data_IF_924440544233
#
_entry.id   IF_924440544233
#
_cell.length_a   1.000
_cell.length_b   1.000
_cell.length_c   1.000
_cell.angle_alpha   90.00
_cell.angle_beta   90.00
_cell.angle_gamma   90.00
#
_symmetry.space_group_name_H-M   'P 1'
#
loop_
_entity.id
_entity.type
_entity.pdbx_description
1 polymer ?
#
# COMPACT_ATOMS: atom_id res chain seq x y z
N UNK A 1 -42.02 -15.05 -54.72
CA UNK A 1 -41.27 -13.68 -54.69
C UNK A 1 -40.66 -12.96 -53.58
N UNK A 2 -39.53 -13.72 -53.03
CA UNK A 2 -39.05 -13.73 -51.64
C UNK A 2 -38.24 -12.23 -51.64
N UNK A 3 -38.62 -10.75 -51.64
CA UNK A 3 -37.94 -9.46 -51.05
C UNK A 3 -37.22 -9.92 -49.71
N UNK A 4 -35.59 -9.80 -50.20
CA UNK A 4 -34.59 -9.64 -48.78
C UNK A 4 -34.56 -8.28 -48.86
N UNK A 5 -34.65 -7.80 -47.88
CA UNK A 5 -34.15 -6.11 -47.11
C UNK A 5 -33.21 -6.85 -46.47
N UNK A 6 -32.30 -6.37 -46.85
CA UNK A 6 -30.75 -6.27 -46.61
C UNK A 6 -30.97 -4.42 -45.63
N UNK A 7 -30.87 -5.07 -44.31
CA UNK A 7 -30.55 -3.69 -43.49
C UNK A 7 -29.32 -3.26 -43.24
N UNK A 8 -28.66 -2.36 -43.89
CA UNK A 8 -27.73 -1.74 -43.65
C UNK A 8 -27.66 -0.96 -42.29
N UNK A 9 -27.50 -1.13 -41.55
CA UNK A 9 -26.98 -0.56 -40.42
C UNK A 9 -25.71 -0.29 -40.63
N UNK A 10 -24.99 1.08 -41.38
CA UNK A 10 -23.62 1.49 -41.58
C UNK A 10 -23.30 2.91 -40.32
N UNK A 11 -23.03 1.97 -39.05
CA UNK A 11 -22.36 3.39 -38.57
C UNK A 11 -21.68 4.55 -39.49
N UNK A 12 -21.82 5.32 -39.06
CA UNK A 12 -21.32 6.55 -39.78
C UNK A 12 -20.06 6.90 -38.30
N UNK A 13 -19.02 6.64 -38.45
CA UNK A 13 -17.76 6.90 -38.01
C UNK A 13 -16.97 7.78 -38.21
N UNK A 14 -17.56 8.65 -39.56
CA UNK A 14 -17.05 10.22 -39.39
C UNK A 14 -17.65 11.10 -38.11
N UNK A 15 -18.80 10.92 -37.51
CA UNK A 15 -18.93 11.91 -36.67
C UNK A 15 -18.96 10.61 -35.27
N UNK A 16 -18.49 11.45 -34.54
CA UNK A 16 -18.62 11.02 -32.73
C UNK A 16 -19.92 11.05 -32.78
N UNK A 17 -20.17 9.86 -31.56
CA UNK A 17 -21.36 9.28 -31.01
C UNK A 17 -21.60 10.50 -30.00
N UNK A 18 -22.58 11.03 -29.28
CA UNK A 18 -23.73 12.08 -28.79
C UNK A 18 -23.14 11.13 -27.46
N UNK A 19 -22.47 11.88 -26.59
CA UNK A 19 -21.91 11.18 -25.08
C UNK A 19 -23.33 11.12 -24.28
N UNK A 20 -23.65 10.50 -23.82
CA UNK A 20 -24.17 9.79 -23.11
C UNK A 20 -24.50 10.76 -21.96
N UNK A 21 -25.78 10.33 -20.99
CA UNK A 21 -26.23 11.83 -20.11
C UNK A 21 -25.42 11.10 -18.67
N UNK A 22 -24.71 12.08 -18.36
CA UNK A 22 -23.30 11.51 -17.05
C UNK A 22 -24.27 10.88 -16.16
N UNK A 23 -23.79 9.22 -15.78
CA UNK A 23 -24.58 8.55 -14.50
C UNK A 23 -24.76 9.38 -13.41
N UNK A 24 -25.81 9.51 -12.71
CA UNK A 24 -25.50 9.98 -11.40
C UNK A 24 -25.03 8.68 -10.89
N UNK A 25 -23.78 9.69 -9.79
CA UNK A 25 -22.84 8.92 -8.92
C UNK A 25 -23.80 8.78 -7.72
N UNK A 26 -24.76 7.68 -7.20
CA UNK A 26 -25.04 7.46 -5.81
C UNK A 26 -23.66 6.94 -5.16
N UNK A 27 -23.26 7.78 -3.89
CA UNK A 27 -22.00 7.26 -2.91
C UNK A 27 -22.87 6.58 -1.64
N UNK A 28 -22.67 5.23 -1.63
CA UNK A 28 -23.49 4.64 -0.47
C UNK A 28 -23.64 5.31 0.70
N UNK A 29 -24.15 5.06 1.42
CA UNK A 29 -24.29 5.09 3.04
C UNK A 29 -23.23 4.67 4.06
N UNK A 30 -22.65 5.39 4.78
CA UNK A 30 -21.72 4.78 5.63
C UNK A 30 -21.96 5.67 7.16
N UNK A 31 -21.57 4.18 7.91
CA UNK A 31 -21.71 4.93 9.50
C UNK A 31 -20.05 5.15 10.05
N UNK A 32 -19.94 6.25 10.75
CA UNK A 32 -18.75 6.47 11.53
C UNK A 32 -19.13 6.67 13.24
N UNK A 33 -18.14 6.52 13.81
CA UNK A 33 -18.20 6.55 15.29
C UNK A 33 -16.98 6.73 15.48
N UNK A 34 -16.64 7.34 16.78
CA UNK A 34 -14.60 7.71 17.32
C UNK A 34 -14.59 6.86 18.54
N UNK A 35 -13.59 5.80 18.66
CA UNK A 35 -13.11 5.14 19.43
C UNK A 35 -12.95 6.02 20.76
N UNK A 36 -12.94 5.27 22.10
CA UNK A 36 -12.17 6.10 23.28
C UNK A 36 -10.79 6.22 23.57
N UNK A 37 -9.64 5.76 22.42
CA UNK A 37 -8.47 6.52 22.28
C UNK A 37 -8.51 7.48 20.87
N UNK A 38 -9.17 7.59 20.31
CA UNK A 38 -9.77 9.04 19.38
C UNK A 38 -9.44 8.24 17.98
N UNK A 39 -9.23 7.10 17.76
CA UNK A 39 -9.50 6.73 16.41
C UNK A 39 -10.76 6.61 15.87
N UNK A 40 -10.62 7.24 14.65
CA UNK A 40 -11.86 7.52 13.82
C UNK A 40 -12.19 5.87 13.06
N UNK A 41 -13.33 5.63 13.11
CA UNK A 41 -13.92 4.15 12.42
C UNK A 41 -15.19 4.71 11.25
N UNK A 42 -14.59 4.22 10.25
CA UNK A 42 -15.81 3.96 8.89
C UNK A 42 -16.10 3.15 8.80
N UNK A 43 -17.24 2.46 8.69
CA UNK A 43 -18.30 1.23 8.17
C UNK A 43 -19.13 1.62 7.33
N UNK A 44 -18.62 1.35 5.87
CA UNK A 44 -19.35 0.32 4.62
C UNK A 44 -19.79 -0.93 4.36
N UNK A 45 -20.96 -1.14 4.24
CA UNK A 45 -21.46 -2.27 3.94
C UNK A 45 -22.18 -2.62 2.70
N UNK A 46 -21.16 -3.87 2.05
CA UNK A 46 -21.46 -4.44 0.79
C UNK A 46 -22.02 -5.67 0.96
N UNK A 47 -22.73 -6.68 1.06
CA UNK A 47 -23.25 -7.73 0.95
C UNK A 47 -23.69 -8.68 -0.30
N UNK A 48 -22.85 -7.87 -1.70
CA UNK A 48 -22.60 -8.46 -2.51
C UNK A 48 -21.77 -9.45 -2.99
N UNK A 49 -20.37 -9.79 -1.75
CA UNK A 49 -19.77 -11.00 -1.63
C UNK A 49 -19.46 -10.72 -0.14
N UNK A 50 -19.34 -12.47 0.61
CA UNK A 50 -19.34 -12.31 1.97
C UNK A 50 -17.52 -12.44 1.86
N UNK A 51 -17.54 -10.91 1.64
CA UNK A 51 -15.46 -10.51 2.28
C UNK A 51 -15.92 -9.06 3.34
N UNK A 52 -14.79 -9.27 4.06
CA UNK A 52 -14.51 -8.57 4.76
C UNK A 52 -13.13 -7.46 4.59
N UNK A 53 -12.57 -6.21 4.95
CA UNK A 53 -12.05 -5.43 4.44
C UNK A 53 -11.57 -4.43 6.08
N UNK A 54 -10.17 -4.65 5.98
CA UNK A 54 -9.73 -3.40 7.25
C UNK A 54 -8.55 -2.84 6.35
N UNK A 55 -8.97 -1.91 6.50
CA UNK A 55 -7.71 -0.43 6.15
C UNK A 55 -7.66 0.45 7.41
N UNK A 56 -6.37 -0.02 8.12
CA UNK A 56 -6.25 1.25 9.41
C UNK A 56 -5.11 2.43 8.37
N UNK A 57 -5.30 3.59 9.05
CA UNK A 57 -4.41 4.52 8.34
C UNK A 57 -3.75 5.29 9.47
N UNK A 58 -2.62 5.63 9.28
CA UNK A 58 -1.76 6.57 10.40
C UNK A 58 -1.67 7.81 9.85
N UNK A 59 -2.11 9.21 10.14
CA UNK A 59 -2.08 10.58 9.83
C UNK A 59 -0.98 11.28 9.93
N UNK A 60 0.39 10.91 9.43
CA UNK A 60 1.54 10.93 9.41
C UNK A 60 2.24 11.75 8.83
N UNK A 61 2.90 12.81 8.69
CA UNK A 61 3.15 13.88 7.84
C UNK A 61 4.74 13.04 7.68
N UNK A 62 5.08 13.79 6.52
CA UNK A 62 6.47 13.13 5.90
C UNK A 62 7.65 13.39 6.57
N UNK A 63 8.74 12.78 7.35
CA UNK A 63 9.81 13.36 8.04
C UNK A 63 10.39 13.65 7.25
N UNK A 64 11.85 14.74 7.31
CA UNK A 64 12.54 14.73 6.97
C UNK A 64 13.74 13.69 7.04
N UNK A 65 14.42 13.00 6.44
CA UNK A 65 15.23 11.49 6.91
C UNK A 65 16.74 11.66 6.59
N UNK A 66 16.78 12.85 5.77
CA UNK A 66 18.40 12.94 5.91
C UNK A 66 19.36 12.24 5.03
N UNK A 67 20.43 11.78 5.74
CA UNK A 67 21.25 11.04 5.11
C UNK A 67 20.83 9.53 4.76
N UNK A 68 19.43 9.28 5.79
CA UNK A 68 19.32 7.78 5.66
C UNK A 68 18.34 7.89 4.92
N UNK A 69 17.75 8.80 4.21
CA UNK A 69 16.46 8.57 3.25
C UNK A 69 16.31 6.89 2.56
N UNK A 70 14.98 6.82 2.98
CA UNK A 70 14.11 5.48 3.13
C UNK A 70 14.10 4.57 3.97
N UNK A 71 14.64 5.02 5.24
CA UNK A 71 14.57 3.74 6.00
C UNK A 71 12.99 3.90 6.96
N UNK A 72 12.10 4.82 6.55
CA UNK A 72 10.92 5.01 6.94
C UNK A 72 10.23 3.32 6.29
N UNK A 73 10.62 3.74 4.94
CA UNK A 73 9.67 2.51 3.81
C UNK A 73 10.33 1.66 4.39
N UNK A 74 11.29 1.12 4.53
CA UNK A 74 11.74 -0.23 5.38
C UNK A 74 11.29 -0.16 6.88
N UNK A 75 10.94 0.56 6.87
CA UNK A 75 10.53 0.10 8.76
C UNK A 75 9.25 -0.51 8.66
N UNK A 76 8.65 0.21 7.72
CA UNK A 76 6.90 0.10 7.09
C UNK A 76 7.08 -1.20 6.45
N UNK A 77 7.59 -1.81 5.46
CA UNK A 77 8.09 -3.10 5.45
C UNK A 77 8.50 -4.12 6.32
N UNK A 78 9.45 -4.05 7.25
CA UNK A 78 9.78 -4.98 8.16
C UNK A 78 8.48 -5.13 8.79
N UNK A 79 7.78 -4.07 9.46
CA UNK A 79 6.59 -4.83 10.24
C UNK A 79 5.87 -5.88 9.67
N UNK A 80 5.57 -6.09 8.51
CA UNK A 80 4.91 -7.37 7.91
C UNK A 80 5.41 -8.24 7.83
N UNK A 81 7.27 -8.75 8.26
CA UNK A 81 8.10 -9.61 7.43
C UNK A 81 8.23 -10.11 9.17
N UNK A 82 7.30 -10.38 10.21
CA UNK A 82 7.07 -11.49 10.98
C UNK A 82 6.55 -10.95 12.48
N UNK A 83 6.31 -11.38 13.36
CA UNK A 83 5.53 -10.94 14.68
C UNK A 83 6.66 -11.69 15.38
N UNK A 84 6.88 -11.31 17.19
CA UNK A 84 6.97 -11.91 18.50
C UNK A 84 6.67 -13.24 18.71
N UNK A 85 5.28 -13.21 17.96
CA UNK A 85 5.11 -14.49 18.24
C UNK A 85 4.92 -15.76 16.83
N UNK A 86 5.62 -15.09 15.82
CA UNK A 86 5.00 -15.91 14.97
C UNK A 86 6.39 -15.68 13.72
N UNK A 87 7.04 -16.77 12.91
CA UNK A 87 8.27 -16.07 12.13
C UNK A 87 7.74 -15.25 11.02
N UNK A 88 8.22 -14.98 10.00
CA UNK A 88 7.26 -14.26 8.54
C UNK A 88 6.94 -15.77 7.41
N UNK A 89 7.52 -16.83 7.83
CA UNK A 89 6.61 -18.08 7.02
C UNK A 89 5.68 -18.69 7.82
N UNK A 90 5.62 -18.65 9.02
CA UNK A 90 3.80 -19.02 9.91
C UNK A 90 3.04 -17.97 9.56
N UNK A 91 3.50 -16.46 9.55
CA UNK A 91 2.55 -15.90 9.63
C UNK A 91 1.79 -15.87 7.54
N UNK A 92 2.83 -16.02 6.79
CA UNK A 92 2.72 -16.10 5.32
C UNK A 92 1.85 -17.27 5.40
N UNK A 93 2.04 -18.70 5.96
CA UNK A 93 1.01 -20.25 5.77
C UNK A 93 -0.39 -19.59 6.78
N UNK A 94 -0.67 -18.97 7.42
CA UNK A 94 -1.76 -18.75 8.11
C UNK A 94 -2.49 -17.63 7.62
N UNK A 95 -1.96 -16.84 6.87
CA UNK A 95 -2.74 -15.79 5.55
C UNK A 95 -3.26 -16.64 4.95
N UNK A 96 -2.58 -17.16 3.96
CA UNK A 96 -2.44 -17.93 2.91
C UNK A 96 -3.73 -18.94 3.06
N UNK A 97 -3.57 -19.72 4.22
CA UNK A 97 -4.73 -20.75 4.84
C UNK A 97 -6.04 -19.96 4.81
N UNK A 98 -6.15 -19.12 5.11
CA UNK A 98 -7.50 -18.19 5.46
C UNK A 98 -8.21 -17.48 4.08
N UNK A 99 -6.96 -17.38 3.14
CA UNK A 99 -7.34 -17.00 1.52
C UNK A 99 -7.23 -14.77 1.59
N UNK A 100 -6.73 -15.04 3.19
CA UNK A 100 -6.36 -12.95 3.05
C UNK A 100 -5.29 -12.37 2.82
N UNK A 101 -5.38 -11.42 2.07
CA UNK A 101 -4.02 -10.46 2.28
C UNK A 101 -3.93 -9.60 3.16
N UNK A 102 -3.17 -9.76 3.82
CA UNK A 102 -2.31 -8.75 4.94
C UNK A 102 -0.90 -7.97 4.52
N UNK A 103 -1.37 -6.37 4.24
CA UNK A 103 -0.25 -5.75 3.96
C UNK A 103 -0.13 -4.39 4.55
N UNK A 104 1.24 -4.11 5.23
CA UNK A 104 1.95 -3.30 5.92
C UNK A 104 2.77 -2.12 5.16
N UNK A 105 2.48 -1.22 5.46
CA UNK A 105 3.44 0.13 4.36
C UNK A 105 2.44 1.75 3.76
N UNK A 106 3.13 2.78 3.76
CA UNK A 106 2.45 3.09 2.94
C UNK A 106 1.60 4.05 4.14
N UNK A 107 2.10 4.64 5.86
CA UNK A 107 1.81 4.76 7.47
C UNK A 107 0.03 3.89 7.07
N UNK A 108 -0.02 2.85 6.92
CA UNK A 108 -0.93 1.86 7.51
C UNK A 108 -0.84 0.46 7.45
N UNK A 109 -1.99 -0.36 7.70
CA UNK A 109 -2.16 -1.87 7.76
C UNK A 109 -3.24 -1.95 6.78
N UNK A 110 -3.17 -2.96 5.48
CA UNK A 110 -4.54 -3.42 4.95
C UNK A 110 -4.48 -4.66 5.17
N UNK A 111 -6.08 -4.95 5.62
CA UNK A 111 -6.28 -6.63 5.58
C UNK A 111 -7.80 -6.84 5.16
N UNK A 112 -7.72 -8.02 4.46
CA UNK A 112 -8.80 -8.76 3.76
C UNK A 112 -8.94 -10.04 3.28
N UNK A 113 -10.41 -10.75 3.51
CA UNK A 113 -10.23 -12.34 3.92
C UNK A 113 -11.93 -12.38 3.13
N UNK A 114 -12.06 -13.64 3.48
CA UNK A 114 -13.74 -13.76 3.50
C UNK A 114 -14.33 -13.57 4.91
N UNK A 115 -15.43 -14.06 4.93
CA UNK A 115 -16.35 -12.76 6.51
C UNK A 115 -15.99 -14.20 7.47
N UNK A 116 -15.93 -15.02 7.25
CA UNK A 116 -16.37 -16.29 8.03
C UNK A 116 -14.95 -16.64 9.15
N UNK A 117 -13.89 -15.36 8.30
CA UNK A 117 -12.62 -15.51 8.65
C UNK A 117 -12.28 -14.37 9.54
N UNK A 118 -13.28 -13.25 9.54
CA UNK A 118 -13.11 -11.74 10.29
C UNK A 118 -11.67 -11.99 11.40
N UNK A 119 -12.61 -13.12 12.64
CA UNK A 119 -11.58 -13.04 13.76
C UNK A 119 -10.15 -13.23 13.98
N UNK A 120 -10.14 -14.53 12.65
CA UNK A 120 -8.29 -14.78 12.23
C UNK A 120 -7.81 -13.73 11.62
N UNK A 121 -8.37 -13.16 10.78
CA UNK A 121 -7.93 -11.88 10.27
C UNK A 121 -7.54 -10.45 11.05
N UNK A 122 -8.34 -10.59 12.17
CA UNK A 122 -8.02 -9.06 13.19
C UNK A 122 -7.00 -9.50 14.16
N UNK A 123 -6.55 -11.19 14.31
CA UNK A 123 -5.60 -11.43 15.19
C UNK A 123 -4.38 -11.30 14.86
N UNK A 124 -4.62 -11.55 13.31
CA UNK A 124 -3.31 -11.12 12.23
C UNK A 124 -2.95 -9.95 11.72
N UNK A 125 -3.69 -9.03 11.70
CA UNK A 125 -3.38 -7.63 11.61
C UNK A 125 -2.76 -7.29 13.07
N UNK A 126 -3.56 -7.38 14.16
CA UNK A 126 -3.23 -6.98 15.42
C UNK A 126 -1.86 -7.22 15.60
N UNK A 127 -1.13 -8.48 15.38
CA UNK A 127 -0.74 -9.31 16.40
C UNK A 127 0.96 -8.42 15.11
N UNK A 128 0.56 -8.12 13.94
CA UNK A 128 1.48 -7.40 13.11
C UNK A 128 1.73 -6.06 13.82
N UNK A 129 0.79 -5.68 13.68
CA UNK A 129 0.87 -4.16 14.05
C UNK A 129 1.11 -3.30 15.32
N UNK A 130 1.15 -4.48 16.31
CA UNK A 130 1.56 -3.90 17.68
C UNK A 130 2.52 -5.09 17.97
N UNK A 131 3.12 -6.27 17.76
CA UNK A 131 4.05 -6.97 18.24
C UNK A 131 5.27 -7.76 17.11
N UNK A 132 5.54 -6.37 16.06
CA UNK A 132 6.50 -6.66 15.06
C UNK A 132 7.83 -7.22 15.77
N UNK A 133 8.54 -7.76 14.87
CA UNK A 133 9.62 -9.20 15.04
C UNK A 133 10.97 -7.82 14.86
N UNK A 134 10.79 -7.42 13.74
CA UNK A 134 11.94 -6.67 12.54
C UNK A 134 13.71 -7.67 12.96
N UNK A 135 13.17 -8.66 11.96
CA UNK A 135 13.87 -9.67 12.04
C UNK A 135 15.67 -9.37 11.13
N UNK A 136 16.40 -9.63 11.27
CA UNK A 136 18.07 -9.15 11.10
C UNK A 136 17.57 -9.65 9.63
N UNK A 137 17.75 -10.74 9.19
CA UNK A 137 17.62 -11.69 7.60
C UNK A 137 16.64 -11.05 7.10
N UNK A 138 15.54 -10.26 7.34
CA UNK A 138 14.40 -10.05 6.58
C UNK A 138 14.80 -8.34 6.21
N UNK A 139 15.55 -7.52 7.04
CA UNK A 139 16.39 -6.63 6.76
C UNK A 139 17.33 -6.36 5.79
N UNK A 140 18.18 -7.42 5.80
CA UNK A 140 19.45 -7.93 4.53
C UNK A 140 18.49 -8.26 3.74
N UNK A 141 17.65 -8.81 3.48
CA UNK A 141 16.65 -8.97 2.38
C UNK A 141 16.57 -8.23 1.65
N UNK A 142 16.14 -7.11 2.36
CA UNK A 142 15.15 -5.93 1.84
C UNK A 142 16.19 -4.28 1.12
N UNK A 143 17.40 -4.80 2.15
CA UNK A 143 18.86 -4.12 1.65
C UNK A 143 18.97 -4.52 0.47
N UNK A 144 19.16 -5.41 0.15
CA UNK A 144 19.49 -6.61 -1.46
C UNK A 144 18.64 -6.07 -2.43
N UNK A 145 17.28 -6.34 -2.07
CA UNK A 145 15.90 -6.10 -2.96
C UNK A 145 16.50 -4.46 -3.40
N UNK A 146 16.24 -3.47 -2.30
CA UNK A 146 16.20 -1.99 -2.51
C UNK A 146 17.31 -1.69 -3.40
N UNK A 147 19.03 -2.29 -3.24
CA UNK A 147 19.62 -1.58 -4.00
C UNK A 147 20.13 -2.55 -5.34
N UNK A 148 19.29 -3.44 -5.47
CA UNK A 148 19.02 -4.11 -6.95
C UNK A 148 17.86 -3.22 -7.12
N UNK A 149 16.83 -2.72 -6.80
CA UNK A 149 16.00 -2.00 -7.85
C UNK A 149 16.24 -0.85 -8.17
N UNK A 150 17.45 0.11 -7.19
CA UNK A 150 18.12 1.43 -7.63
C UNK A 150 19.16 1.39 -8.22
N UNK A 151 19.21 0.40 -8.51
CA UNK A 151 20.30 -0.17 -9.95
C UNK A 151 19.74 -0.02 -11.13
N UNK A 152 18.64 -1.25 -11.15
CA UNK A 152 17.72 -1.34 -12.22
C UNK A 152 16.90 0.07 -12.40
N UNK A 153 17.00 1.19 -11.48
CA UNK A 153 16.19 2.45 -11.85
C UNK A 153 17.15 3.74 -12.51
N UNK A 154 18.43 3.28 -12.63
CA UNK A 154 19.94 3.74 -12.96
C UNK A 154 19.18 4.09 -14.97
N UNK A 155 18.52 3.37 -15.73
CA UNK A 155 18.59 3.57 -16.87
C UNK A 155 17.37 3.48 -17.09
N UNK A 156 16.52 3.85 -16.54
CA UNK A 156 15.04 4.35 -16.36
C UNK A 156 14.47 5.80 -16.08
N UNK A 157 14.43 6.06 -17.59
CA UNK A 157 13.84 7.58 -17.69
C UNK A 157 12.91 8.49 -16.68
N UNK A 158 12.02 7.26 -16.31
CA UNK A 158 10.97 8.05 -15.55
C UNK A 158 11.58 7.85 -13.50
N UNK A 159 12.05 7.15 -13.40
CA UNK A 159 12.70 7.22 -12.56
C UNK A 159 13.81 8.50 -12.14
N UNK A 160 14.20 8.74 -13.22
CA UNK A 160 15.42 9.66 -13.53
C UNK A 160 14.60 11.04 -13.43
N UNK A 161 13.54 11.06 -14.27
CA UNK A 161 12.89 12.65 -14.31
C UNK A 161 12.02 12.56 -12.97
N UNK A 162 11.54 11.60 -12.36
CA UNK A 162 10.87 11.45 -11.17
C UNK A 162 11.82 12.21 -10.16
N UNK A 163 12.94 11.66 -9.58
CA UNK A 163 14.20 12.34 -8.94
C UNK A 163 14.67 13.47 -9.22
N UNK A 164 14.94 14.24 -10.49
CA UNK A 164 15.26 15.78 -10.55
C UNK A 164 14.10 16.23 -9.94
N UNK A 165 12.72 16.68 -11.03
CA UNK A 165 11.81 17.15 -10.51
C UNK A 165 11.96 17.35 -9.05
N UNK A 166 11.55 16.21 -8.28
CA UNK A 166 11.57 16.42 -7.37
C UNK A 166 12.21 17.22 -6.23
N UNK A 167 13.79 17.20 -6.47
CA UNK A 167 14.77 17.84 -5.97
C UNK A 167 14.90 19.38 -6.54
N UNK A 168 14.68 19.52 -7.98
CA UNK A 168 14.53 20.41 -8.46
C UNK A 168 13.20 21.51 -7.60
N UNK A 169 11.43 20.52 -7.79
CA UNK A 169 10.57 21.57 -6.80
C UNK A 169 10.83 21.79 -5.23
N UNK A 170 11.11 20.77 -4.54
CA UNK A 170 11.07 21.00 -3.08
C UNK A 170 12.40 21.08 -2.72
N UNK A 171 13.68 21.28 -3.18
CA UNK A 171 14.94 21.12 -2.89
C UNK A 171 15.51 20.11 -1.85
N UNK A 172 16.85 19.91 -1.37
CA UNK A 172 17.20 18.73 -0.85
C UNK A 172 17.43 18.70 0.86
N UNK A 173 16.67 20.31 1.42
CA UNK A 173 16.40 20.24 2.98
C UNK A 173 14.99 20.03 2.69
N UNK A 174 14.35 19.52 1.92
CA UNK A 174 12.70 18.96 2.16
C UNK A 174 12.27 17.54 2.31
N UNK A 175 11.37 16.87 2.90
CA UNK A 175 11.15 15.84 2.55
C UNK A 175 10.59 15.34 1.52
N UNK A 176 10.38 15.79 0.45
CA UNK A 176 9.99 15.48 -1.16
C UNK A 176 11.02 15.78 -1.99
N UNK A 177 11.88 15.99 -1.52
CA UNK A 177 12.97 17.03 -2.24
C UNK A 177 14.46 15.63 -2.50
N UNK A 178 14.06 14.60 -1.33
CA UNK A 178 15.27 14.03 -0.98
C UNK A 178 14.52 12.13 -2.15
N UNK A 179 15.13 11.55 -1.86
CA UNK A 179 15.72 10.35 -2.81
C UNK A 179 16.68 9.07 -1.97
N UNK A 180 15.80 8.12 -2.50
CA UNK A 180 17.03 6.78 -1.43
C UNK A 180 18.22 6.90 -2.72
N UNK A 181 18.90 6.43 -2.22
CA UNK A 181 20.49 6.16 -2.40
C UNK A 181 21.51 5.12 -2.05
N UNK A 182 22.33 4.46 -2.95
CA UNK A 182 22.52 3.18 -2.24
C UNK A 182 23.57 3.56 -1.01
N UNK A 183 23.78 4.90 -0.69
CA UNK A 183 24.10 5.53 0.64
C UNK A 183 23.60 5.38 1.61
N UNK A 184 22.30 5.84 0.94
CA UNK A 184 21.18 5.91 2.63
C UNK A 184 21.05 4.35 2.46
N UNK A 185 20.86 4.07 2.14
CA UNK A 185 20.18 2.27 1.99
C UNK A 185 21.39 1.43 2.80
N UNK A 186 22.68 1.67 2.38
CA UNK A 186 23.90 0.90 3.03
C UNK A 186 23.94 1.57 4.58
N UNK A 187 23.85 3.02 4.65
CA UNK A 187 23.74 3.83 6.31
C UNK A 187 22.72 3.24 7.03
N UNK A 188 21.33 2.95 6.39
CA UNK A 188 20.16 1.93 7.63
C UNK A 188 20.31 1.40 8.39
N UNK A 189 20.46 1.02 9.24
CA UNK A 189 20.35 0.13 10.66
C UNK A 189 18.81 -0.65 10.89
N UNK A 190 18.83 -1.78 11.49
CA UNK A 190 17.70 -2.10 12.07
C UNK A 190 16.83 -1.50 13.20
N UNK A 191 18.25 -0.95 13.96
CA UNK A 191 17.68 0.16 15.13
C UNK A 191 16.90 1.67 14.55
N UNK A 192 17.43 1.74 13.12
CA UNK A 192 16.92 3.31 12.53
C UNK A 192 15.14 2.58 12.35
N UNK A 193 15.34 1.73 11.93
CA UNK A 193 13.66 1.16 11.70
C UNK A 193 12.71 0.72 13.06
N UNK A 194 13.33 0.09 13.95
CA UNK A 194 12.91 -0.13 15.56
C UNK A 194 12.80 1.34 15.85
N UNK A 195 13.52 2.39 15.71
CA UNK A 195 12.97 3.86 16.55
C UNK A 195 11.85 4.50 15.84
N UNK A 196 12.06 4.32 14.48
CA UNK A 196 10.49 5.04 13.80
C UNK A 196 9.50 4.33 14.17
N UNK A 197 9.41 3.30 14.43
CA UNK A 197 8.21 2.17 15.06
C UNK A 197 7.59 2.58 16.31
N UNK A 198 8.47 2.67 17.27
CA UNK A 198 8.60 3.23 18.57
C UNK A 198 7.87 4.76 18.78
N UNK A 199 8.23 5.87 18.02
CA UNK A 199 7.58 7.20 17.72
C UNK A 199 6.31 7.24 17.47
#
# INVERSE_FOLDING_TARGET
MLVIVSAQAQVDRTKAPKPAPAREIKIGEYQSFTLKNGLQVFVVENHKLPRIQFSLQLKNDQIYQGEKEGYVSMAETLIGTGTKTRTKAQLDEETDFIGASLNSGGNGIFASSLSKHTNKLLELMTDVLFNPAFPQEEMDKLKTQTLSGLEAGKDDPNSIIGNVRNALLYGKAHPYGLFTTEKSVGSITLEDCKNYYNT
#
